data_IF_073374817450
#
_entry.id   IF_073374817450
#
_cell.length_a   1.000
_cell.length_b   1.000
_cell.length_c   1.000
_cell.angle_alpha   90.00
_cell.angle_beta   90.00
_cell.angle_gamma   90.00
#
_symmetry.space_group_name_H-M   'P 1'
#
loop_
_entity.id
_entity.type
_entity.pdbx_description
1 polymer ?
#
# COMPACT_ATOMS: atom_id res chain seq x y z
N UNK A 1 35.12 18.92 -21.53
CA UNK A 1 34.83 19.74 -20.83
C UNK A 1 34.19 18.65 -19.50
N UNK A 2 35.40 18.87 -18.68
CA UNK A 2 35.09 18.17 -17.43
C UNK A 2 33.83 18.58 -16.49
N UNK A 3 32.83 17.65 -16.27
CA UNK A 3 31.45 18.25 -15.65
C UNK A 3 31.87 18.46 -14.19
N UNK A 4 31.77 19.84 -13.63
CA UNK A 4 31.93 19.48 -12.25
C UNK A 4 31.06 18.69 -10.96
N UNK A 5 30.02 18.67 -11.67
CA UNK A 5 29.30 17.98 -10.22
C UNK A 5 28.56 16.68 -10.81
N UNK A 6 28.78 15.80 -11.82
CA UNK A 6 28.17 14.80 -12.40
C UNK A 6 27.80 13.54 -11.10
N UNK A 7 26.82 13.20 -11.53
CA UNK A 7 26.98 11.60 -10.57
C UNK A 7 27.49 10.57 -10.73
N UNK A 8 28.42 10.02 -10.45
CA UNK A 8 29.54 8.81 -10.39
C UNK A 8 28.64 7.98 -11.10
N UNK A 9 29.55 7.07 -11.52
CA UNK A 9 28.63 5.63 -11.34
C UNK A 9 29.26 4.69 -10.50
N UNK A 10 28.10 4.15 -9.72
CA UNK A 10 28.73 2.75 -9.02
C UNK A 10 29.79 2.15 -9.45
N UNK A 11 30.35 1.87 -8.49
CA UNK A 11 32.07 0.48 -8.65
C UNK A 11 31.30 -0.68 -8.34
N UNK A 12 30.59 -1.22 -7.14
CA UNK A 12 29.78 -2.35 -7.20
C UNK A 12 28.57 -2.25 -7.35
N UNK A 13 27.90 -2.99 -7.57
CA UNK A 13 26.26 -3.54 -7.65
C UNK A 13 26.15 -4.78 -6.35
N UNK A 14 27.18 -5.21 -6.45
CA UNK A 14 26.52 -6.04 -5.44
C UNK A 14 27.79 -6.04 -4.14
N UNK A 15 27.45 -6.83 -2.74
CA UNK A 15 28.24 -6.66 -1.57
C UNK A 15 28.06 -8.60 -1.22
N UNK A 16 29.52 -9.24 -1.37
CA UNK A 16 29.75 -10.99 -1.10
C UNK A 16 30.23 -10.70 0.39
N UNK A 17 29.89 -11.42 1.20
CA UNK A 17 30.08 -11.77 2.46
C UNK A 17 30.08 -13.60 2.10
N UNK A 18 31.29 -14.00 2.17
CA UNK A 18 31.25 -15.22 2.06
C UNK A 18 30.87 -15.76 0.41
N UNK A 19 29.65 -17.01 0.43
CA UNK A 19 29.08 -17.52 -0.67
C UNK A 19 27.49 -17.04 -0.30
N UNK A 20 27.73 -15.84 0.23
CA UNK A 20 26.66 -14.88 -0.03
C UNK A 20 26.40 -14.01 -0.63
N UNK A 21 26.53 -13.36 -2.11
CA UNK A 21 26.19 -12.73 -2.73
C UNK A 21 25.18 -11.79 -2.81
N UNK A 22 25.20 -10.52 -2.23
CA UNK A 22 23.83 -9.72 -1.70
C UNK A 22 23.93 -8.22 -2.95
N UNK A 23 23.09 -8.50 -3.57
CA UNK A 23 22.56 -7.59 -4.89
C UNK A 23 21.25 -6.35 -4.28
N UNK A 24 22.79 -5.35 -4.11
CA UNK A 24 21.82 -3.70 -3.39
C UNK A 24 20.63 -3.45 -4.30
N UNK A 25 20.29 -4.08 -5.76
CA UNK A 25 18.99 -3.83 -6.44
C UNK A 25 17.98 -4.24 -5.72
N UNK A 26 18.24 -5.62 -4.89
CA UNK A 26 17.34 -6.77 -4.70
C UNK A 26 16.73 -5.99 -2.84
N UNK A 27 18.32 -5.61 -2.23
CA UNK A 27 18.23 -5.08 -1.08
C UNK A 27 17.15 -3.60 -0.83
N UNK A 28 17.52 -2.92 -1.89
CA UNK A 28 16.65 -1.76 -1.90
C UNK A 28 15.12 -1.84 -2.42
N UNK A 29 14.88 -3.10 -3.05
CA UNK A 29 13.36 -3.10 -3.51
C UNK A 29 12.66 -3.65 -2.40
N UNK A 30 13.33 -4.57 -1.43
CA UNK A 30 12.69 -5.29 -0.05
C UNK A 30 13.00 -4.06 0.71
N UNK A 31 13.76 -3.00 1.44
CA UNK A 31 13.80 -2.03 2.01
C UNK A 31 12.25 -1.10 1.71
N UNK A 32 12.50 -0.62 0.33
CA UNK A 32 11.24 -0.18 -0.59
C UNK A 32 9.74 -1.08 0.70
N UNK A 33 9.32 -2.28 -0.50
CA UNK A 33 8.08 -3.20 0.28
C UNK A 33 7.82 -2.79 2.19
N UNK A 34 8.94 -3.14 2.67
CA UNK A 34 9.06 -3.01 4.21
C UNK A 34 8.23 -1.50 4.67
N UNK A 35 9.01 -0.04 3.80
CA UNK A 35 8.37 0.85 4.22
C UNK A 35 6.85 1.04 3.62
N UNK A 36 6.71 0.33 2.04
CA UNK A 36 5.47 0.49 1.82
C UNK A 36 4.65 0.06 2.71
N UNK A 37 4.90 -1.73 3.33
CA UNK A 37 3.98 -2.25 4.17
C UNK A 37 3.71 -1.20 6.03
N UNK A 38 4.70 -0.69 6.72
CA UNK A 38 4.94 -0.02 7.22
C UNK A 38 3.60 1.31 7.39
N UNK A 39 4.11 1.91 6.18
CA UNK A 39 3.12 2.82 5.71
C UNK A 39 1.59 3.01 5.78
N UNK A 40 1.58 1.78 4.85
CA UNK A 40 0.17 1.14 4.83
C UNK A 40 -0.63 0.74 5.92
N UNK A 41 0.02 0.11 6.76
CA UNK A 41 -0.05 -0.18 8.30
C UNK A 41 -0.70 1.03 8.61
N UNK A 42 0.22 2.06 8.78
CA UNK A 42 -0.05 3.23 9.98
C UNK A 42 -1.17 3.77 9.49
N UNK A 43 -1.59 4.07 8.12
CA UNK A 43 -2.41 4.88 7.31
C UNK A 43 -3.91 3.69 7.56
N UNK A 44 -3.89 2.69 7.30
CA UNK A 44 -4.82 2.03 7.41
C UNK A 44 -5.48 1.72 8.76
N UNK A 45 -4.50 1.83 9.62
CA UNK A 45 -5.20 2.43 11.13
C UNK A 45 -5.78 3.64 11.65
N UNK A 46 -5.34 4.65 10.97
CA UNK A 46 -5.53 5.86 10.65
C UNK A 46 -7.07 6.42 10.31
N UNK A 47 -7.90 5.11 9.11
CA UNK A 47 -8.93 4.88 8.90
C UNK A 47 -9.89 4.29 9.75
N UNK A 48 -9.18 3.65 10.73
CA UNK A 48 -9.98 3.13 11.37
C UNK A 48 -10.26 1.28 11.32
N UNK A 49 -8.96 0.96 10.43
CA UNK A 49 -8.50 -0.31 10.00
C UNK A 49 -7.99 -1.26 11.02
N UNK A 50 -8.16 -2.82 11.09
CA UNK A 50 -7.08 -3.32 11.68
C UNK A 50 -5.98 -3.51 11.31
N UNK A 51 -4.83 -2.58 11.88
CA UNK A 51 -3.10 -2.55 10.96
C UNK A 51 -2.10 -4.33 11.00
N UNK A 52 -2.79 -5.08 11.99
CA UNK A 52 -2.81 -6.64 11.35
C UNK A 52 -2.89 -6.92 10.39
N UNK A 53 -4.38 -6.81 9.91
CA UNK A 53 -4.79 -7.21 8.71
C UNK A 53 -4.25 -6.83 7.15
N UNK A 54 -3.98 -5.21 7.75
CA UNK A 54 -3.08 -4.92 6.83
C UNK A 54 -1.72 -5.16 6.13
N UNK A 55 -1.23 -5.72 7.78
CA UNK A 55 0.10 -6.06 7.78
C UNK A 55 0.17 -7.44 6.58
N UNK A 56 -0.82 -8.50 7.21
CA UNK A 56 -1.15 -9.87 6.79
C UNK A 56 -1.21 -10.10 5.17
N UNK A 57 -2.41 -9.31 5.16
CA UNK A 57 -2.75 -8.78 3.83
C UNK A 57 -1.57 -8.07 2.55
N UNK A 58 -0.98 -7.56 3.17
CA UNK A 58 0.36 -7.01 2.53
C UNK A 58 1.53 -8.11 2.24
N UNK A 59 1.67 -8.84 3.13
CA UNK A 59 2.71 -9.81 3.12
C UNK A 59 2.54 -10.83 2.17
N UNK A 60 1.02 -11.42 1.96
CA UNK A 60 0.15 -12.17 1.11
C UNK A 60 0.58 -11.61 -0.12
N UNK A 61 0.14 -10.73 -0.38
CA UNK A 61 0.06 -9.41 -1.62
C UNK A 61 1.82 -9.76 -2.22
N UNK A 62 2.60 -9.40 -1.32
CA UNK A 62 4.16 -9.78 -1.77
C UNK A 62 4.24 -11.04 -2.28
N UNK A 63 3.96 -11.69 -1.53
CA UNK A 63 4.20 -13.29 -2.10
C UNK A 63 3.08 -14.18 -3.35
N UNK A 64 2.11 -13.49 -3.16
CA UNK A 64 1.28 -13.69 -4.66
C UNK A 64 1.56 -13.09 -5.64
N UNK A 65 2.64 -11.56 -5.66
CA UNK A 65 2.77 -11.21 -6.38
C UNK A 65 4.27 -11.52 -7.12
N UNK A 66 4.86 -12.16 -6.31
CA UNK A 66 6.22 -12.69 -6.46
C UNK A 66 6.03 -14.19 -7.51
N UNK A 67 4.63 -14.75 -6.78
CA UNK A 67 4.09 -15.63 -7.42
C UNK A 67 3.67 -15.48 -8.98
N UNK A 68 3.05 -14.75 -9.05
CA UNK A 68 2.47 -13.73 -10.37
C UNK A 68 3.58 -13.47 -11.24
N UNK A 69 3.85 -12.98 -10.85
CA UNK A 69 5.58 -12.20 -11.70
C UNK A 69 6.01 -13.68 -12.00
N UNK A 70 6.56 -14.30 -11.60
CA UNK A 70 7.38 -15.78 -11.84
C UNK A 70 6.35 -16.47 -12.82
N UNK A 71 5.16 -17.46 -12.52
CA UNK A 71 4.14 -17.37 -13.44
C UNK A 71 3.87 -16.53 -15.09
N UNK A 72 3.84 -15.20 -14.96
CA UNK A 72 3.77 -14.47 -16.12
C UNK A 72 4.84 -14.94 -17.11
N UNK A 73 5.74 -14.94 -16.12
CA UNK A 73 7.03 -14.87 -16.85
C UNK A 73 7.51 -16.46 -17.70
N UNK A 74 6.73 -17.71 -17.43
CA UNK A 74 7.59 -18.76 -17.23
C UNK A 74 6.57 -19.28 -18.24
N UNK A 75 5.05 -18.86 -18.04
CA UNK A 75 3.92 -19.56 -18.69
C UNK A 75 4.49 -19.24 -20.32
N UNK A 76 4.44 -18.26 -20.88
CA UNK A 76 4.58 -17.89 -22.02
C UNK A 76 5.42 -18.51 -23.07
N UNK A 77 6.71 -18.65 -21.96
CA UNK A 77 8.05 -19.30 -22.59
C UNK A 77 8.62 -21.00 -21.97
N UNK A 78 7.35 -21.47 -21.91
CA UNK A 78 7.34 -22.84 -20.83
C UNK A 78 8.72 -23.75 -21.44
N UNK A 79 8.91 -23.58 -22.51
CA UNK A 79 9.86 -24.72 -23.40
C UNK A 79 10.76 -24.23 -23.28
N UNK A 80 11.40 -23.15 -23.37
CA UNK A 80 12.84 -22.57 -23.31
C UNK A 80 13.30 -22.26 -21.78
N UNK A 81 12.42 -21.75 -20.96
CA UNK A 81 12.99 -22.14 -19.25
C UNK A 81 13.06 -23.24 -18.73
N UNK A 82 12.37 -24.61 -19.66
CA UNK A 82 12.66 -25.55 -18.65
C UNK A 82 13.34 -26.49 -19.57
N UNK A 83 13.95 -26.29 -20.25
CA UNK A 83 14.71 -26.89 -21.39
C UNK A 83 16.15 -27.49 -20.46
N UNK A 84 16.38 -26.69 -19.64
CA UNK A 84 17.49 -27.31 -18.33
C UNK A 84 16.78 -28.12 -17.32
N UNK A 85 15.52 -28.53 -17.26
CA UNK A 85 14.84 -29.20 -16.33
C UNK A 85 14.02 -28.29 -15.90
N UNK A 86 12.45 -29.35 -15.11
CA UNK A 86 11.39 -28.32 -14.45
C UNK A 86 11.28 -27.37 -13.64
N UNK A 87 12.54 -27.91 -13.02
CA UNK A 87 12.85 -26.92 -11.37
C UNK A 87 13.16 -25.50 -12.07
N UNK A 88 13.73 -25.03 -13.07
CA UNK A 88 13.90 -23.83 -14.07
C UNK A 88 12.27 -23.17 -13.70
N UNK A 89 11.86 -23.37 -13.76
CA UNK A 89 10.15 -22.75 -13.63
C UNK A 89 9.54 -21.84 -12.65
N UNK A 90 10.73 -22.39 -11.15
CA UNK A 90 10.81 -22.09 -9.84
C UNK A 90 11.50 -21.17 -9.60
N UNK A 91 12.75 -20.85 -10.38
CA UNK A 91 14.26 -20.56 -10.11
C UNK A 91 13.87 -19.06 -10.36
N UNK A 92 13.34 -18.20 -9.26
CA UNK A 92 13.38 -16.58 -9.13
C UNK A 92 14.51 -15.86 -8.91
N UNK A 93 15.54 -16.55 -8.66
CA UNK A 93 17.06 -16.63 -8.28
C UNK A 93 17.83 -16.35 -9.68
N UNK A 94 17.30 -17.03 -11.12
CA UNK A 94 17.78 -16.64 -12.24
C UNK A 94 17.10 -15.57 -12.67
N UNK A 95 16.25 -14.68 -11.72
CA UNK A 95 15.51 -13.38 -12.59
C UNK A 95 14.55 -14.05 -13.43
N UNK A 96 13.97 -13.12 -14.02
CA UNK A 96 12.83 -13.28 -15.44
C UNK A 96 11.10 -13.27 -14.57
N UNK A 97 11.10 -11.92 -14.48
CA UNK A 97 9.80 -11.92 -13.43
C UNK A 97 9.04 -10.86 -14.14
N UNK A 98 7.89 -10.96 -14.58
CA UNK A 98 6.94 -9.91 -15.68
C UNK A 98 6.40 -9.22 -14.54
N UNK A 99 6.45 -7.94 -14.58
CA UNK A 99 5.93 -7.03 -13.48
C UNK A 99 4.58 -7.10 -13.62
N UNK A 100 3.78 -6.78 -14.91
CA UNK A 100 2.31 -6.86 -14.66
C UNK A 100 1.45 -8.42 -14.17
N UNK A 101 2.49 -9.59 -14.23
CA UNK A 101 1.70 -10.52 -13.18
C UNK A 101 1.97 -10.89 -11.90
N UNK A 102 3.05 -10.05 -11.69
CA UNK A 102 3.22 -9.88 -9.93
C UNK A 102 1.74 -8.59 -9.73
N UNK A 103 2.00 -7.27 -10.39
CA UNK A 103 0.96 -6.38 -9.64
C UNK A 103 -0.65 -6.89 -9.53
N UNK A 104 -1.00 -8.10 -10.87
CA UNK A 104 -1.96 -8.70 -11.03
C UNK A 104 -2.17 -9.60 -9.75
N UNK A 105 -1.56 -10.62 -9.73
CA UNK A 105 -2.00 -11.84 -8.71
C UNK A 105 -1.63 -10.93 -7.81
N UNK A 106 -0.79 -10.01 -6.95
CA UNK A 106 -0.50 -9.44 -5.97
C UNK A 106 -1.80 -8.63 -5.08
N UNK A 107 -2.48 -7.66 -6.25
CA UNK A 107 -3.61 -7.41 -6.34
C UNK A 107 -4.64 -8.51 -5.72
N UNK A 108 -5.13 -8.76 -6.62
CA UNK A 108 -6.16 -10.28 -6.31
C UNK A 108 -5.90 -10.76 -5.62
N UNK A 109 -5.09 -10.99 -4.72
CA UNK A 109 -4.56 -11.52 -3.19
C UNK A 109 -5.17 -10.69 -2.61
N UNK A 110 -4.88 -9.19 -2.26
CA UNK A 110 -4.92 -8.32 -1.52
C UNK A 110 -6.23 -7.86 -1.26
N UNK A 111 -7.30 -7.49 -2.57
CA UNK A 111 -8.54 -7.84 -2.63
C UNK A 111 -9.49 -8.65 -1.90
N UNK A 112 -8.87 -9.89 -2.41
CA UNK A 112 -9.80 -11.25 -1.68
C UNK A 112 -9.67 -10.86 -0.45
N UNK A 113 -8.34 -11.04 0.12
CA UNK A 113 -8.40 -11.20 2.16
C UNK A 113 -9.29 -9.70 2.23
N UNK A 114 -9.12 -9.03 1.55
CA UNK A 114 -9.59 -7.57 2.35
C UNK A 114 -11.49 -7.75 2.20
N UNK A 115 -11.86 -8.33 1.12
CA UNK A 115 -13.36 -8.91 0.97
C UNK A 115 -13.71 -9.73 1.82
N UNK A 116 -12.61 -10.73 2.24
CA UNK A 116 -13.14 -11.62 3.45
C UNK A 116 -12.71 -11.40 4.89
N UNK A 117 -12.11 -10.31 5.38
CA UNK A 117 -12.07 -9.98 6.33
C UNK A 117 -12.99 -8.89 6.62
N UNK A 118 -14.39 -8.97 6.85
CA UNK A 118 -15.28 -7.65 7.20
C UNK A 118 -15.04 -6.55 8.38
N UNK A 119 -14.71 -5.59 8.50
CA UNK A 119 -15.52 -5.00 9.35
C UNK A 119 -15.78 -4.67 10.04
N UNK A 120 -16.59 -4.64 11.58
CA UNK A 120 -17.93 -4.36 12.02
C UNK A 120 -18.31 -3.07 11.65
N UNK A 121 -19.49 -2.69 11.35
CA UNK A 121 -20.31 -1.88 11.23
C UNK A 121 -19.98 -1.05 9.81
N UNK A 122 -18.99 -1.63 9.11
CA UNK A 122 -18.49 -0.90 7.67
C UNK A 122 -18.91 -2.20 6.62
N UNK A 123 -19.20 -1.42 5.71
CA UNK A 123 -19.46 -1.68 4.31
C UNK A 123 -18.30 -2.73 3.89
N UNK A 124 -19.08 -4.15 2.91
CA UNK A 124 -18.24 -5.16 2.57
C UNK A 124 -16.49 -5.02 1.60
N UNK A 125 -16.77 -3.72 1.14
CA UNK A 125 -15.81 -3.14 0.36
C UNK A 125 -15.17 -1.84 1.27
N UNK A 126 -15.12 -1.42 2.20
CA UNK A 126 -14.67 -0.71 2.80
C UNK A 126 -13.03 -0.94 3.16
N UNK A 127 -12.82 -2.26 3.15
CA UNK A 127 -11.30 -2.52 3.61
C UNK A 127 -10.45 -2.26 2.00
N UNK A 128 -11.12 -3.04 1.24
CA UNK A 128 -10.40 -2.62 -0.34
C UNK A 128 -10.24 -1.44 -0.39
N UNK A 129 -11.05 -0.76 -0.15
CA UNK A 129 -11.14 0.96 -0.33
C UNK A 129 -10.02 1.97 0.53
N UNK A 130 -10.30 1.40 1.94
CA UNK A 130 -9.32 2.14 2.88
C UNK A 130 -7.72 1.40 2.81
N UNK A 131 -7.46 0.20 2.34
CA UNK A 131 -6.27 -0.30 2.02
C UNK A 131 -5.66 0.23 0.72
N UNK A 132 -6.41 0.33 -0.44
CA UNK A 132 -6.07 1.06 -1.04
C UNK A 132 -5.50 2.74 -1.25
N UNK A 133 -6.54 3.25 -0.28
CA UNK A 133 -6.18 4.71 -0.11
C UNK A 133 -4.74 4.64 0.83
N UNK A 134 -4.51 3.60 1.93
CA UNK A 134 -3.55 3.97 2.56
C UNK A 134 -2.34 3.25 1.83
N UNK A 135 -2.95 2.38 1.05
CA UNK A 135 -1.13 2.07 0.11
C UNK A 135 -1.10 3.27 -0.74
N UNK A 136 -1.62 3.93 -1.40
CA UNK A 136 -1.50 5.25 -2.31
C UNK A 136 -0.01 6.12 -1.76
N UNK A 137 0.13 5.94 -0.53
CA UNK A 137 1.39 6.46 -0.08
C UNK A 137 2.37 6.13 0.05
N UNK A 138 2.32 4.34 0.69
CA UNK A 138 3.26 3.40 0.62
C UNK A 138 3.92 3.01 -0.88
N UNK A 139 3.08 3.02 -1.69
CA UNK A 139 3.55 2.91 -2.83
C UNK A 139 4.60 3.61 -3.62
N UNK A 140 4.59 5.34 -3.69
CA UNK A 140 5.11 6.09 -3.96
C UNK A 140 6.31 5.89 -3.47
N UNK A 141 6.42 5.81 -2.15
CA UNK A 141 7.54 5.47 -0.99
C UNK A 141 8.51 4.24 -1.74
N UNK A 142 7.85 3.67 -1.71
CA UNK A 142 8.49 2.29 -2.06
C UNK A 142 9.44 2.48 -3.68
N UNK A 143 8.65 3.07 -4.38
CA UNK A 143 9.13 3.60 -5.82
C UNK A 143 10.48 4.25 -5.65
N UNK A 144 10.32 5.48 -4.69
CA UNK A 144 11.36 6.55 -4.45
C UNK A 144 12.26 5.52 -3.76
N UNK A 145 12.37 4.63 -3.53
CA UNK A 145 13.49 3.94 -2.57
C UNK A 145 14.28 2.67 -3.72
N UNK A 146 12.87 2.09 -4.52
CA UNK A 146 13.71 1.11 -4.86
C UNK A 146 14.17 1.83 -6.31
N UNK A 147 13.93 2.68 -6.87
CA UNK A 147 14.88 3.60 -8.07
C UNK A 147 16.21 3.55 -7.82
N UNK A 148 16.43 3.61 -7.19
CA UNK A 148 17.98 3.75 -6.52
C UNK A 148 18.57 2.10 -7.24
N UNK A 149 18.32 1.25 -6.47
CA UNK A 149 18.49 0.02 -7.44
C UNK A 149 18.83 0.11 -8.95
N UNK A 150 17.90 0.79 -9.65
CA UNK A 150 18.37 1.20 -11.43
C UNK A 150 19.90 1.61 -10.92
N UNK A 151 19.99 2.71 -10.48
CA UNK A 151 21.33 3.57 -10.47
C UNK A 151 22.37 2.76 -10.39
N UNK A 152 22.06 2.29 -9.27
CA UNK A 152 22.93 0.84 -8.72
C UNK A 152 23.80 -0.05 -9.65
N UNK A 153 22.42 -0.64 -10.69
CA UNK A 153 22.44 -1.85 -11.91
C UNK A 153 23.26 -0.83 -13.19
N UNK A 154 23.32 0.49 -13.08
CA UNK A 154 23.41 1.36 -14.33
C UNK A 154 22.10 1.23 -15.45
N UNK A 155 20.81 0.87 -15.09
CA UNK A 155 20.44 0.72 -16.14
C UNK A 155 18.86 1.83 -15.81
N UNK A 156 18.43 1.47 -17.08
CA UNK A 156 16.83 2.44 -16.77
C UNK A 156 17.09 3.76 -17.22
N UNK A 157 18.40 4.78 -17.14
CA UNK A 157 18.92 5.76 -17.57
C UNK A 157 17.99 6.69 -18.42
N UNK A 158 17.86 8.07 -18.69
CA UNK A 158 17.97 8.67 -19.66
C UNK A 158 18.69 9.01 -20.81
N UNK A 159 18.51 10.09 -22.21
CA UNK A 159 19.34 10.19 -23.26
C UNK A 159 20.73 10.85 -22.78
N UNK A 160 21.34 10.91 -23.46
CA UNK A 160 23.36 11.60 -23.21
C UNK A 160 22.77 13.53 -22.58
N UNK A 161 22.95 13.70 -21.79
CA UNK A 161 23.04 14.77 -20.86
C UNK A 161 24.23 15.61 -20.35
N UNK A 162 24.11 16.67 -20.52
CA UNK A 162 25.48 18.01 -20.13
C UNK A 162 24.97 18.66 -19.10
N UNK A 163 23.95 17.84 -18.25
CA UNK A 163 23.46 18.87 -17.16
C UNK A 163 24.01 18.62 -16.00
N UNK A 164 24.57 19.72 -14.80
CA UNK A 164 25.26 19.17 -13.90
C UNK A 164 25.26 18.27 -12.81
N UNK A 165 23.95 17.88 -13.21
CA UNK A 165 23.48 16.55 -12.29
C UNK A 165 22.95 15.54 -13.42
N UNK A 166 23.74 15.40 -13.94
CA UNK A 166 23.70 13.74 -15.50
C UNK A 166 24.34 13.03 -14.30
N UNK A 167 23.74 11.83 -14.62
CA UNK A 167 24.26 10.44 -14.08
C UNK A 167 25.70 10.07 -14.95
N UNK A 168 26.78 9.72 -14.56
CA UNK A 168 27.80 9.04 -15.49
C UNK A 168 27.39 7.34 -15.35
N UNK A 169 27.43 7.08 -17.07
CA UNK A 169 27.56 5.43 -16.92
C UNK A 169 28.76 4.43 -17.84
N UNK A 170 28.73 3.70 -16.91
CA UNK A 170 30.19 2.94 -17.62
C UNK A 170 29.81 2.05 -18.86
N UNK A 171 30.83 2.40 -19.99
CA UNK A 171 31.29 1.96 -21.47
C UNK A 171 30.03 0.78 -21.67
N UNK A 172 29.89 -0.89 -20.68
CA UNK A 172 29.83 -1.72 -20.97
C UNK A 172 27.91 -1.56 -20.84
N UNK A 173 27.33 -0.55 -19.96
CA UNK A 173 26.08 -0.45 -19.55
C UNK A 173 25.02 0.37 -20.85
N UNK A 174 26.02 0.99 -21.39
CA UNK A 174 24.98 2.01 -22.87
C UNK A 174 24.65 1.59 -23.81
N UNK A 175 23.79 2.00 -24.05
CA UNK A 175 22.86 1.52 -25.66
C UNK A 175 24.47 1.29 -26.91
N UNK A 176 23.92 0.61 -27.89
CA UNK A 176 25.06 1.06 -28.84
C UNK A 176 25.08 2.43 -29.39
N UNK A 177 24.08 3.08 -29.44
CA UNK A 177 23.24 4.37 -30.06
C UNK A 177 24.17 5.60 -29.37
N UNK A 178 24.56 5.79 -28.22
CA UNK A 178 25.07 6.63 -27.44
C UNK A 178 26.66 6.01 -26.82
N UNK A 179 27.06 4.89 -27.27
CA UNK A 179 28.19 4.56 -26.75
C UNK A 179 29.09 5.41 -26.59
N UNK A 180 29.51 6.49 -26.98
CA UNK A 180 30.36 7.85 -26.93
C UNK A 180 29.95 8.63 -26.22
N UNK A 181 28.64 8.83 -25.88
CA UNK A 181 28.03 9.88 -24.61
C UNK A 181 28.35 9.54 -23.10
N UNK A 182 29.07 9.98 -22.18
CA UNK A 182 29.42 9.35 -20.42
C UNK A 182 28.37 10.05 -19.86
N UNK A 183 27.81 10.84 -20.49
CA UNK A 183 26.45 10.95 -18.97
C UNK A 183 25.44 11.24 -19.54
N UNK A 184 24.61 11.13 -18.65
CA UNK A 184 22.91 10.71 -19.19
C UNK A 184 21.88 11.30 -17.57
N UNK A 185 20.40 11.81 -18.46
CA UNK A 185 20.03 12.05 -17.50
C UNK A 185 19.74 10.79 -16.50
N UNK A 186 19.58 11.13 -15.02
CA UNK A 186 19.20 10.74 -13.92
C UNK A 186 17.90 9.96 -13.77
N UNK A 187 16.82 9.63 -14.69
CA UNK A 187 15.93 9.30 -14.73
C UNK A 187 15.06 8.63 -13.23
N UNK A 188 16.70 7.93 -12.48
CA UNK A 188 16.21 7.32 -11.35
C UNK A 188 15.68 8.31 -10.14
N UNK A 189 16.56 9.75 -10.32
CA UNK A 189 16.58 10.39 -9.26
C UNK A 189 15.59 11.44 -9.62
N UNK A 190 15.19 11.13 -11.05
CA UNK A 190 14.08 12.23 -11.11
C UNK A 190 12.50 11.74 -10.88
N UNK A 191 12.61 10.47 -11.11
CA UNK A 191 11.33 9.59 -10.63
C UNK A 191 11.91 9.13 -8.59
N UNK A 192 12.53 9.12 -8.19
CA UNK A 192 12.65 9.45 -6.92
C UNK A 192 12.15 10.55 -6.11
N UNK A 193 12.70 11.36 -6.56
CA UNK A 193 12.31 13.30 -6.55
C UNK A 193 10.98 13.28 -7.07
N UNK A 194 10.55 13.29 -8.02
CA UNK A 194 8.36 12.88 -8.22
C UNK A 194 8.05 12.11 -7.32
N UNK A 195 8.44 11.40 -7.18
CA UNK A 195 7.89 10.10 -5.85
C UNK A 195 7.58 10.92 -4.52
N UNK A 196 8.51 10.97 -4.12
CA UNK A 196 9.14 11.57 -2.54
C UNK A 196 8.89 13.24 -2.52
N UNK A 197 9.09 13.80 -3.00
CA UNK A 197 8.79 15.30 -2.92
C UNK A 197 7.87 15.87 -3.50
N UNK A 198 7.41 15.43 -4.80
CA UNK A 198 5.96 15.60 -5.18
C UNK A 198 4.63 15.10 -4.90
N UNK A 199 4.34 13.76 -5.37
CA UNK A 199 3.92 12.96 -5.26
C UNK A 199 2.77 12.34 -3.77
N UNK A 200 4.05 11.92 -2.82
CA UNK A 200 4.12 12.15 -1.49
C UNK A 200 3.27 13.52 -0.67
N UNK A 201 4.07 14.47 -0.74
CA UNK A 201 3.60 15.36 -0.23
C UNK A 201 1.87 15.98 -0.66
N UNK A 202 2.00 16.40 -2.45
CA UNK A 202 0.75 16.43 -2.55
C UNK A 202 -0.52 15.71 -2.43
N UNK A 203 -0.30 14.45 -2.39
CA UNK A 203 -1.11 13.53 -1.77
C UNK A 203 -2.05 13.63 -0.69
N UNK A 204 -0.64 14.06 0.38
CA UNK A 204 -1.13 14.21 1.86
C UNK A 204 -1.78 15.70 2.42
N UNK A 205 -1.71 16.69 1.50
CA UNK A 205 -1.82 18.14 1.62
C UNK A 205 -3.70 17.86 1.05
N UNK A 206 -3.52 17.17 -0.35
CA UNK A 206 -5.04 17.35 -1.00
C UNK A 206 -6.13 16.47 0.31
N UNK A 207 -5.30 15.20 0.79
CA UNK A 207 -6.06 14.75 1.78
C UNK A 207 -6.22 15.46 3.21
N UNK A 208 -4.96 16.01 3.30
CA UNK A 208 -5.71 17.29 4.75
C UNK A 208 -6.43 18.37 4.77
N UNK A 209 -6.43 18.81 2.97
CA UNK A 209 -7.37 20.10 2.41
C UNK A 209 -8.72 20.10 2.05
N UNK A 210 -8.90 18.86 2.00
CA UNK A 210 -10.07 18.64 1.09
C UNK A 210 -11.19 17.13 1.63
N UNK A 211 -11.88 16.95 1.72
CA UNK A 211 -12.85 16.10 2.08
C UNK A 211 -12.46 15.07 0.98
N UNK A 212 -12.02 13.93 0.82
CA UNK A 212 -11.79 13.01 -0.29
C UNK A 212 -13.00 11.97 -0.11
N UNK A 213 -13.30 10.96 -1.12
CA UNK A 213 -13.99 10.23 -0.89
C UNK A 213 -13.23 8.88 -0.58
N UNK A 214 -13.49 8.03 -0.07
CA UNK A 214 -13.20 6.63 -0.03
C UNK A 214 -12.59 6.10 -1.04
N UNK A 215 -11.61 5.21 -1.06
CA UNK A 215 -10.63 4.98 -2.39
C UNK A 215 -10.36 6.16 -3.65
N UNK A 216 -10.74 7.32 -3.02
CA UNK A 216 -10.19 8.51 -4.31
C UNK A 216 -8.42 8.93 -4.31
N UNK A 217 -8.44 8.34 -2.81
CA UNK A 217 -6.51 8.39 -2.52
C UNK A 217 -6.12 7.44 -3.50
N UNK A 218 -6.43 6.54 -3.71
CA UNK A 218 -5.43 5.80 -4.94
C UNK A 218 -5.55 6.26 -6.38
N UNK A 219 -6.32 6.48 -6.60
CA UNK A 219 -6.62 7.24 -8.04
C UNK A 219 -5.94 8.33 -8.19
N UNK A 220 -5.59 9.47 -6.65
CA UNK A 220 -4.71 10.57 -7.01
C UNK A 220 -3.73 9.86 -7.49
N UNK A 221 -3.03 8.70 -6.57
CA UNK A 221 -1.80 8.54 -7.13
C UNK A 221 -1.39 8.16 -8.30
N UNK A 222 -2.18 7.20 -8.94
CA UNK A 222 -2.53 6.84 -10.02
C UNK A 222 -2.28 7.82 -11.03
N UNK A 223 -2.97 9.47 -10.88
CA UNK A 223 -2.80 10.37 -11.97
C UNK A 223 -1.47 11.33 -11.91
N UNK A 224 -1.01 10.86 -10.46
CA UNK A 224 0.03 12.37 -10.23
C UNK A 224 1.56 11.15 -10.64
N UNK A 225 1.23 9.98 -10.29
CA UNK A 225 2.74 8.75 -10.68
C UNK A 225 2.03 8.92 -12.34
N UNK A 226 0.96 8.37 -12.92
CA UNK A 226 0.70 8.18 -14.18
C UNK A 226 1.34 9.76 -15.06
N UNK A 227 1.07 10.78 -14.82
CA UNK A 227 1.62 11.90 -15.05
C UNK A 227 3.37 11.77 -15.51
N UNK A 228 4.03 11.61 -14.36
CA UNK A 228 5.16 11.70 -14.27
C UNK A 228 5.80 10.65 -15.12
N UNK A 229 5.26 9.59 -14.63
CA UNK A 229 5.44 8.09 -15.99
C UNK A 229 5.86 8.48 -17.43
N UNK A 230 4.12 9.12 -18.09
CA UNK A 230 4.43 9.81 -18.98
C UNK A 230 5.31 10.28 -19.98
N UNK A 231 5.75 11.53 -18.53
CA UNK A 231 6.83 12.56 -19.19
C UNK A 231 8.24 12.33 -19.21
N UNK A 232 8.45 11.28 -18.01
CA UNK A 232 9.42 10.48 -18.07
C UNK A 232 10.29 9.78 -19.57
N UNK A 233 9.02 9.19 -19.37
CA UNK A 233 8.98 8.16 -21.11
C UNK A 233 9.79 8.67 -22.23
N UNK A 234 9.74 10.01 -22.52
CA UNK A 234 9.89 11.08 -23.22
C UNK A 234 11.96 10.32 -23.43
N UNK A 235 12.29 10.96 -22.41
CA UNK A 235 13.76 11.49 -21.82
C UNK A 235 14.09 9.20 -22.34
N UNK A 236 13.75 8.44 -21.87
CA UNK A 236 14.00 7.10 -22.04
C UNK A 236 15.43 6.52 -22.95
N UNK A 237 16.04 6.20 -22.66
CA UNK A 237 16.50 5.29 -23.33
C UNK A 237 16.78 3.62 -24.33
N UNK A 238 15.62 2.79 -23.46
CA UNK A 238 15.74 1.49 -23.37
C UNK A 238 14.67 1.17 -24.47
N UNK A 239 15.23 -0.15 -24.90
CA UNK A 239 14.38 -0.53 -26.08
C UNK A 239 12.58 -0.85 -25.47
N UNK A 240 11.73 0.04 -26.30
CA UNK A 240 10.47 0.25 -26.29
C UNK A 240 9.59 -0.17 -27.76
N UNK A 241 8.69 -0.85 -27.61
CA UNK A 241 7.43 -1.07 -27.89
C UNK A 241 6.99 0.38 -28.96
N UNK A 242 6.99 0.74 -29.72
CA UNK A 242 5.66 1.92 -30.18
C UNK A 242 5.02 1.64 -31.18
N UNK A 243 3.86 1.97 -30.53
CA UNK A 243 2.60 2.18 -31.05
C UNK A 243 2.05 3.77 -31.32
N UNK A 244 1.88 4.04 -32.83
CA UNK A 244 1.47 5.33 -33.12
C UNK A 244 2.28 6.25 -33.15
N UNK A 245 3.96 6.04 -32.92
CA UNK A 245 4.77 7.20 -32.20
C UNK A 245 4.80 7.61 -31.27
N UNK A 246 4.59 6.95 -30.52
CA UNK A 246 4.58 6.55 -28.82
C UNK A 246 4.88 5.72 -28.32
N UNK A 247 5.51 5.38 -27.18
CA UNK A 247 6.08 4.02 -26.15
C UNK A 247 4.70 3.47 -25.97
N UNK A 248 4.74 2.20 -25.89
CA UNK A 248 3.49 1.90 -25.37
C UNK A 248 3.11 2.09 -23.95
N UNK A 249 4.40 1.66 -23.30
CA UNK A 249 3.92 2.48 -21.82
C UNK A 249 3.55 4.08 -21.37
N UNK A 250 3.70 5.42 -22.61
CA UNK A 250 3.01 6.35 -22.89
C UNK A 250 2.10 6.42 -22.83
N UNK A 251 1.17 5.15 -23.64
CA UNK A 251 0.12 5.19 -24.06
C UNK A 251 -1.02 4.78 -23.32
N UNK A 252 -0.31 3.26 -22.11
CA UNK A 252 -0.84 3.04 -20.88
C UNK A 252 -0.92 4.06 -19.74
N UNK A 253 0.15 5.07 -19.29
CA UNK A 253 0.37 5.97 -18.28
C UNK A 253 -0.85 6.90 -18.63
N UNK A 254 -0.89 7.37 -20.32
CA UNK A 254 -1.49 8.37 -20.61
C UNK A 254 -3.37 7.52 -20.11
N UNK A 255 -3.70 6.34 -20.47
CA UNK A 255 -4.49 5.82 -20.21
C UNK A 255 -5.39 5.94 -18.77
N UNK A 256 -4.20 4.98 -18.32
CA UNK A 256 -4.40 5.54 -16.26
C UNK A 256 -4.48 6.76 -15.79
N UNK A 257 -4.46 7.51 -16.19
CA UNK A 257 -4.02 8.75 -15.82
C UNK A 257 -5.85 9.88 -16.21
N UNK A 258 -6.14 9.58 -17.21
CA UNK A 258 -7.32 9.73 -18.07
C UNK A 258 -8.55 9.10 -16.65
N UNK A 259 -8.58 7.40 -17.23
CA UNK A 259 -9.48 6.89 -16.76
C UNK A 259 -9.69 6.84 -14.91
N UNK A 260 -8.40 7.30 -14.24
CA UNK A 260 -8.78 7.67 -12.76
C UNK A 260 -8.92 8.90 -12.36
N UNK A 261 -8.66 9.79 -13.31
CA UNK A 261 -8.88 11.25 -12.79
C UNK A 261 -10.60 11.42 -13.22
N UNK A 262 -11.48 10.39 -14.41
CA UNK A 262 -12.60 10.54 -14.34
C UNK A 262 -13.55 9.93 -13.35
N UNK A 263 -12.69 9.02 -12.83
CA UNK A 263 -13.15 7.97 -12.04
C UNK A 263 -13.02 8.79 -10.94
N UNK A 264 -12.16 9.65 -10.52
CA UNK A 264 -11.70 10.12 -9.65
C UNK A 264 -12.41 11.30 -9.29
N UNK A 265 -13.03 12.44 -10.72
CA UNK A 265 -13.85 13.21 -10.14
C UNK A 265 -15.66 12.56 -10.41
N UNK A 266 -16.05 12.04 -10.76
CA UNK A 266 -17.41 11.33 -10.86
C UNK A 266 -17.58 11.07 -9.25
N UNK A 267 -16.80 10.21 -8.68
CA UNK A 267 -16.87 9.39 -7.23
C UNK A 267 -16.61 11.03 -6.36
N UNK A 268 -16.18 12.07 -6.71
CA UNK A 268 -15.85 12.91 -5.67
C UNK A 268 -16.96 14.08 -5.58
N UNK A 269 -18.10 13.92 -7.15
CA UNK A 269 -18.85 14.88 -7.28
C UNK A 269 -19.87 14.03 -6.96
N UNK A 270 -20.00 12.40 -7.03
CA UNK A 270 -20.92 12.14 -6.05
C UNK A 270 -21.38 11.93 -4.63
N UNK A 271 -20.61 12.34 -4.01
CA UNK A 271 -20.88 13.04 -2.43
C UNK A 271 -20.25 11.55 -1.87
N UNK A 272 -19.85 10.49 -2.36
CA UNK A 272 -18.84 9.46 -1.47
C UNK A 272 -18.40 9.52 -0.34
N UNK A 273 -18.72 9.09 1.10
CA UNK A 273 -18.89 9.17 2.03
C UNK A 273 -16.83 8.95 2.04
N UNK A 274 -16.18 10.05 2.95
CA UNK A 274 -15.00 10.48 3.55
C UNK A 274 -14.39 9.35 4.67
N UNK A 275 -13.19 9.08 4.89
CA UNK A 275 -12.78 8.05 6.35
C UNK A 275 -12.86 9.56 7.56
N UNK A 276 -13.79 8.78 8.40
CA UNK A 276 -13.56 9.19 9.40
C UNK A 276 -12.74 9.76 10.24
N UNK A 277 -11.90 10.77 10.86
CA UNK A 277 -10.50 10.73 11.32
C UNK A 277 -10.85 10.28 12.94
N UNK A 278 -9.93 9.59 13.16
CA UNK A 278 -9.73 9.29 14.62
C UNK A 278 -10.21 9.82 15.89
N UNK A 279 -9.75 11.42 15.13
CA UNK A 279 -10.33 12.48 16.22
C UNK A 279 -11.39 12.65 16.34
N UNK A 280 -12.58 12.29 15.40
CA UNK A 280 -13.95 12.50 15.34
C UNK A 280 -14.46 11.77 16.58
N UNK A 281 -14.15 9.80 16.32
CA UNK A 281 -14.49 9.02 17.07
C UNK A 281 -13.85 9.53 18.62
N UNK A 282 -12.82 9.89 18.80
CA UNK A 282 -12.68 10.27 20.62
C UNK A 282 -13.74 11.79 20.69
N UNK A 283 -13.63 12.44 20.01
CA UNK A 283 -14.72 14.08 20.12
C UNK A 283 -16.71 13.33 20.47
N UNK A 284 -16.97 11.92 19.55
CA UNK A 284 -18.20 11.56 19.88
C UNK A 284 -18.30 10.70 21.04
N UNK A 285 -17.39 10.07 21.73
CA UNK A 285 -17.11 9.10 22.54
C UNK A 285 -17.19 9.90 23.93
N UNK A 286 -16.77 11.06 23.92
CA UNK A 286 -16.63 11.68 25.04
C UNK A 286 -17.62 12.88 25.03
N UNK A 287 -17.98 13.04 23.89
CA UNK A 287 -19.86 13.88 24.08
C UNK A 287 -20.67 12.99 24.62
N UNK A 288 -20.48 11.62 23.79
CA UNK A 288 -21.88 10.71 24.51
C UNK A 288 -21.58 10.50 26.35
N UNK A 289 -20.21 10.78 26.51
CA UNK A 289 -20.26 10.38 27.98
C UNK A 289 -20.29 11.49 28.88
N UNK A 290 -20.42 12.52 27.91
CA UNK A 290 -20.81 13.97 29.21
C UNK A 290 -22.20 14.44 28.63
N UNK A 291 -23.01 13.51 28.60
CA UNK A 291 -24.93 13.80 28.25
C UNK A 291 -25.33 13.63 29.57
N UNK A 292 -25.72 14.45 30.37
CA UNK A 292 -26.30 14.46 31.87
C UNK A 292 -27.59 13.31 31.32
N UNK A 293 -27.50 12.33 32.24
CA UNK A 293 -28.57 11.58 32.54
C UNK A 293 -30.02 12.33 33.11
N UNK A 294 -30.95 12.50 32.87
CA UNK A 294 -31.64 12.66 33.64
C UNK A 294 -32.65 12.01 34.13
N UNK A 295 -32.11 11.48 35.49
CA UNK A 295 -32.80 10.87 36.31
C UNK A 295 -33.04 11.99 37.88
N UNK A 296 -34.19 12.51 37.91
CA UNK A 296 -34.78 13.27 38.66
C UNK A 296 -34.74 12.60 40.00
N UNK A 297 -34.02 13.04 41.26
CA UNK A 297 -34.10 12.43 42.33
C UNK A 297 -34.80 13.81 43.07
N UNK A 298 -35.89 13.42 43.78
CA UNK A 298 -36.56 14.80 44.75
C UNK A 298 -36.25 14.09 45.81
N UNK A 299 -36.16 15.23 47.02
CA UNK A 299 -35.45 15.13 47.81
C UNK A 299 -36.67 15.76 48.67
N UNK A 300 -37.03 14.94 49.62
CA UNK A 300 -37.98 15.84 50.41
C UNK A 300 -38.00 14.89 51.97
N UNK A 301 -36.85 16.04 52.96
CA UNK A 301 -37.09 15.78 54.58
C UNK A 301 -38.05 15.98 55.10
N UNK A 302 -38.20 15.71 56.27
CA UNK A 302 -38.96 15.82 57.49
C UNK A 302 -40.45 15.95 57.85
N UNK A 303 -40.96 15.10 58.33
CA UNK A 303 -41.81 15.27 59.69
C UNK A 303 -42.45 13.86 60.34
N UNK A 304 -41.89 13.78 61.99
CA UNK A 304 -41.91 13.37 62.70
C UNK A 304 -43.25 12.76 63.20
N UNK A 305 -43.32 11.71 63.75
CA UNK A 305 -44.56 10.84 65.21
C UNK A 305 -45.68 10.38 64.41
N UNK A 306 -46.14 9.21 64.89
CA UNK A 306 -46.76 8.18 65.59
C UNK A 306 -46.95 6.81 65.50
N UNK A 307 -47.23 5.67 66.55
CA UNK A 307 -47.52 4.68 66.49
C UNK A 307 -48.96 4.78 67.18
N UNK A 308 -49.98 3.77 66.33
CA UNK A 308 -49.73 2.24 67.01
C UNK A 308 -49.73 1.04 66.34
N UNK A 309 -49.55 0.05 66.03
CA UNK A 309 -49.99 -1.09 66.91
C UNK A 309 -51.35 -1.98 66.12
N UNK A 310 -51.46 -2.92 66.04
CA UNK A 310 -51.91 -4.35 66.00
C UNK A 310 -51.69 -5.55 65.14
N UNK A 311 -51.56 -6.50 65.61
CA UNK A 311 -51.71 -8.05 65.06
C UNK A 311 -51.36 -8.79 64.00
N UNK A 312 -50.43 -10.01 64.25
CA UNK A 312 -50.76 -11.11 64.57
C UNK A 312 -51.23 -11.77 63.41
N UNK A 313 -50.47 -12.83 63.27
CA UNK A 313 -51.04 -14.02 62.65
C UNK A 313 -49.46 -14.63 62.71
N UNK A 314 -49.51 -15.95 63.53
CA UNK A 314 -48.58 -17.24 63.28
C UNK A 314 -49.26 -18.21 62.39
N UNK A 315 -48.34 -19.07 61.35
CA UNK A 315 -48.49 -20.55 61.67
C UNK A 315 -47.19 -20.96 61.62
N UNK A 316 -46.11 -21.93 62.26
CA UNK A 316 -45.43 -23.11 61.98
C UNK A 316 -46.16 -23.67 60.90
N UNK A 317 -45.53 -24.95 60.29
CA UNK A 317 -44.16 -26.05 60.88
C UNK A 317 -44.15 -26.77 59.78
N UNK A 318 -42.90 -27.50 60.12
CA UNK A 318 -42.01 -28.57 60.34
C UNK A 318 -42.36 -29.34 58.97
N UNK A 319 -41.30 -30.53 57.81
CA UNK A 319 -40.22 -30.49 58.66
C UNK A 319 -39.98 -31.92 56.86
N UNK A 320 -38.33 -32.07 56.97
CA UNK A 320 -38.13 -33.23 56.85
C UNK A 320 -37.84 -34.16 55.39
N UNK A 321 -36.99 -34.60 54.72
CA UNK A 321 -36.30 -35.93 54.35
C UNK A 321 -37.02 -36.81 53.07
N UNK A 322 -36.83 -37.89 52.59
CA UNK A 322 -35.07 -38.24 52.46
C UNK A 322 -35.87 -39.17 50.92
N UNK A 323 -34.23 -39.48 50.95
CA UNK A 323 -33.58 -40.69 49.99
C UNK A 323 -34.41 -40.86 48.55
N UNK A 324 -33.43 -41.04 47.45
CA UNK A 324 -33.49 -41.66 46.08
C UNK A 324 -33.91 -43.56 46.32
N UNK A 325 -32.92 -44.38 45.19
CA UNK A 325 -32.06 -43.59 44.29
C UNK A 325 -32.83 -44.86 42.95
N UNK A 326 -31.83 -45.23 42.14
CA UNK A 326 -31.65 -45.00 40.78
C UNK A 326 -32.16 -46.05 39.59
N UNK A 327 -32.31 -45.77 38.45
CA UNK A 327 -32.49 -46.35 37.29
C UNK A 327 -31.91 -45.86 36.09
N UNK A 328 -31.07 -46.87 35.49
CA UNK A 328 -30.56 -46.72 33.83
C UNK A 328 -30.98 -46.31 32.78
N UNK A 329 -29.90 -45.60 31.66
CA UNK A 329 -30.66 -45.58 30.54
C UNK A 329 -29.73 -44.97 29.44
#
# INVERSE_FOLDING_TARGET
MSMLASIPSPSTNTLSIGPLTIHYYGLLIGIGVLVAIWVTMRRFERYGGDPHLAETVSIWAVVGGLLGARAAYVIPRWAEVTSGGFWHAFAIWEGGLAFFGGLTVGAIVAVGLMIANKTPGKGRFWNVAAFADAAAIGLPAAQAIGRWGNYVNQELFGTPSNLPWAVQIAPQFRPSQYADAATFHPTFLYESAWNALLVIPLLLLIEKRFKIARGNMILGYLVFYGLGRFLLEFIRTDSATHVFGFRANQLVAALVVVVALAVFLVRQVSGAPGYASASTSVSVAAAAVSAPGSAGFHDETEQATTRPVDEIERNDDTTASSDGPPGDG
#
